data_IF_881252867531
#
_entry.id   IF_881252867531
#
_cell.length_a   1.000
_cell.length_b   1.000
_cell.length_c   1.000
_cell.angle_alpha   90.00
_cell.angle_beta   90.00
_cell.angle_gamma   90.00
#
_symmetry.space_group_name_H-M   'P 1'
#
loop_
_entity.id
_entity.type
_entity.pdbx_description
1 polymer ?
#
# COMPACT_ATOMS: atom_id res chain seq x y z
N UNK A 1 16.92 25.11 67.18
CA UNK A 1 16.37 23.74 66.35
C UNK A 1 15.57 24.07 65.29
N UNK A 2 15.55 24.55 64.28
CA UNK A 2 14.23 24.45 63.38
C UNK A 2 14.48 24.45 61.69
N UNK A 3 14.93 23.51 61.32
CA UNK A 3 15.04 23.51 59.97
C UNK A 3 13.92 23.25 58.82
N UNK A 4 13.49 24.28 58.21
CA UNK A 4 12.37 24.70 56.57
C UNK A 4 12.64 23.12 56.33
N UNK A 5 11.80 22.31 56.02
CA UNK A 5 11.66 21.35 55.11
C UNK A 5 11.34 21.29 53.91
N UNK A 6 12.65 21.26 53.31
CA UNK A 6 12.19 21.58 51.49
C UNK A 6 10.91 20.67 51.37
N UNK A 7 9.80 20.86 50.73
CA UNK A 7 9.04 20.89 49.98
C UNK A 7 9.66 20.12 48.95
N UNK A 8 9.62 19.05 48.36
CA UNK A 8 10.00 18.29 47.06
C UNK A 8 8.36 18.61 46.11
N UNK A 9 8.07 19.51 45.29
CA UNK A 9 6.93 18.86 44.50
C UNK A 9 7.18 17.78 43.28
N UNK A 10 6.95 16.58 43.74
CA UNK A 10 6.92 15.65 43.25
C UNK A 10 5.60 15.43 42.18
N UNK A 11 5.69 16.08 40.76
CA UNK A 11 5.33 15.79 40.02
C UNK A 11 3.69 14.90 39.79
N UNK A 12 2.25 15.52 39.84
CA UNK A 12 1.46 14.69 40.14
C UNK A 12 1.11 14.42 39.23
N UNK A 13 1.11 14.03 37.88
CA UNK A 13 0.07 13.39 36.64
C UNK A 13 -0.98 12.44 37.53
N UNK A 14 -2.31 13.37 37.60
CA UNK A 14 -3.52 12.74 38.51
C UNK A 14 -4.00 11.29 37.39
N UNK A 15 -4.50 10.15 38.16
CA UNK A 15 -4.54 9.14 37.65
C UNK A 15 -5.79 9.33 36.85
N UNK A 16 -6.43 10.11 36.48
CA UNK A 16 -7.50 10.44 36.09
C UNK A 16 -7.12 10.69 34.28
N UNK A 17 -5.96 11.99 34.69
CA UNK A 17 -5.54 12.18 33.00
C UNK A 17 -4.53 10.73 32.17
N UNK A 18 -4.04 9.87 33.37
CA UNK A 18 -3.72 9.05 32.48
C UNK A 18 -4.27 8.10 31.44
N UNK A 19 -5.83 7.59 32.79
CA UNK A 19 -6.91 6.89 31.69
C UNK A 19 -7.67 7.58 31.12
N UNK A 20 -7.87 9.12 31.05
CA UNK A 20 -8.82 9.96 29.43
C UNK A 20 -7.36 9.77 28.27
N UNK A 21 -6.93 10.00 28.46
CA UNK A 21 -5.49 9.38 27.36
C UNK A 21 -5.49 8.36 27.31
N UNK A 22 -5.64 6.83 27.82
CA UNK A 22 -5.52 5.48 27.56
C UNK A 22 -6.97 5.11 26.64
N UNK A 23 -7.88 5.31 27.48
CA UNK A 23 -9.45 5.69 26.69
C UNK A 23 -9.73 6.66 25.34
N UNK A 24 -8.88 7.59 25.06
CA UNK A 24 -8.73 8.70 24.02
C UNK A 24 -7.91 7.63 22.90
N UNK A 25 -6.45 7.31 23.43
CA UNK A 25 -5.77 6.07 22.36
C UNK A 25 -6.79 5.16 21.65
N UNK A 26 -7.51 4.37 22.74
CA UNK A 26 -8.45 3.46 22.30
C UNK A 26 -8.91 3.90 21.17
N UNK A 27 -9.94 4.95 21.42
CA UNK A 27 -10.93 5.33 20.61
C UNK A 27 -9.95 5.64 19.23
N UNK A 28 -9.03 5.77 19.21
CA UNK A 28 -8.44 6.45 17.53
C UNK A 28 -8.15 5.19 17.05
N UNK A 29 -7.74 3.67 17.98
CA UNK A 29 -7.48 2.74 17.40
C UNK A 29 -8.33 2.30 17.11
N UNK A 30 -9.73 2.08 17.26
CA UNK A 30 -10.71 1.46 16.90
C UNK A 30 -11.12 2.34 15.57
N UNK A 31 -10.80 3.76 15.56
CA UNK A 31 -11.22 4.36 14.51
C UNK A 31 -10.22 4.09 13.39
N UNK A 32 -8.70 3.81 13.80
CA UNK A 32 -8.25 3.56 12.57
C UNK A 32 -8.19 2.13 12.25
N UNK A 33 -8.62 1.45 13.02
CA UNK A 33 -9.35 -0.23 12.34
C UNK A 33 -10.27 -0.36 11.56
N UNK A 34 -11.49 0.19 12.10
CA UNK A 34 -12.82 1.17 11.23
C UNK A 34 -12.63 1.27 10.17
N UNK A 35 -11.77 2.46 9.62
CA UNK A 35 -11.42 3.09 8.92
C UNK A 35 -10.27 1.77 7.81
N UNK A 36 -9.52 1.10 8.04
CA UNK A 36 -9.05 0.08 7.64
C UNK A 36 -9.32 -0.86 6.77
N UNK A 37 -11.06 -1.62 7.99
CA UNK A 37 -11.63 -1.95 7.41
C UNK A 37 -12.78 -1.56 6.43
N UNK A 38 -13.10 -0.45 5.98
CA UNK A 38 -13.92 0.42 5.37
C UNK A 38 -12.91 0.93 4.01
N UNK A 39 -11.87 0.88 4.13
CA UNK A 39 -11.00 1.27 2.96
C UNK A 39 -10.71 -0.04 2.36
N UNK A 40 -10.52 -0.99 2.79
CA UNK A 40 -10.34 -2.80 2.10
C UNK A 40 -12.08 -2.95 1.57
N UNK A 41 -12.73 -3.06 2.25
CA UNK A 41 -14.65 -3.26 2.13
C UNK A 41 -14.64 -2.08 1.09
N UNK A 42 -14.16 -1.08 0.57
CA UNK A 42 -14.63 -0.21 -0.25
C UNK A 42 -13.97 -0.89 -1.40
N UNK A 43 -12.34 -0.95 -1.45
CA UNK A 43 -12.07 -1.57 -3.17
C UNK A 43 -12.57 -3.25 -3.17
N UNK A 44 -12.68 -4.08 -1.84
CA UNK A 44 -13.55 -5.25 -2.81
C UNK A 44 -14.62 -5.00 -3.22
N UNK A 45 -15.64 -3.62 -3.16
CA UNK A 45 -16.69 -3.75 -3.55
C UNK A 45 -16.84 -2.98 -5.17
N UNK A 46 -15.84 -2.29 -5.08
CA UNK A 46 -15.08 -1.46 -6.22
C UNK A 46 -14.69 -2.73 -7.39
N UNK A 47 -13.63 -3.32 -7.23
CA UNK A 47 -13.22 -4.51 -7.88
C UNK A 47 -14.55 -5.36 -8.25
N UNK A 48 -15.07 -6.02 -7.42
CA UNK A 48 -16.92 -6.82 -7.54
C UNK A 48 -17.70 -6.20 -9.27
N UNK A 49 -17.72 -5.03 -8.92
CA UNK A 49 -18.61 -4.01 -9.03
C UNK A 49 -18.32 -4.20 -10.83
N UNK A 50 -16.50 -3.91 -11.19
CA UNK A 50 -16.10 -4.14 -12.42
C UNK A 50 -16.42 -5.32 -12.72
N UNK A 51 -16.12 -6.22 -12.00
CA UNK A 51 -15.87 -7.66 -12.60
C UNK A 51 -17.70 -8.24 -12.93
N UNK A 52 -18.87 -7.39 -12.79
CA UNK A 52 -20.29 -7.85 -12.95
C UNK A 52 -19.91 -7.39 -14.88
N UNK A 53 -18.95 -6.44 -15.22
CA UNK A 53 -19.43 -5.76 -16.47
C UNK A 53 -17.86 -5.74 -16.50
N UNK A 54 -16.92 -5.89 -17.18
CA UNK A 54 -15.98 -5.64 -17.45
C UNK A 54 -15.67 -5.29 -18.57
N UNK A 55 -16.28 -5.47 -20.01
CA UNK A 55 -16.10 -5.52 -21.54
C UNK A 55 -15.42 -6.21 -21.60
N UNK A 56 -13.95 -5.65 -22.74
CA UNK A 56 -13.07 -6.14 -23.29
C UNK A 56 -11.51 -5.94 -22.66
N UNK A 57 -12.06 -5.92 -21.42
CA UNK A 57 -10.87 -5.06 -20.65
C UNK A 57 -9.56 -6.62 -20.31
N UNK A 58 -8.39 -6.70 -20.48
CA UNK A 58 -7.41 -7.67 -20.23
C UNK A 58 -6.98 -6.72 -18.82
N UNK A 59 -6.77 -5.64 -19.01
CA UNK A 59 -6.26 -4.67 -17.66
C UNK A 59 -6.84 -4.03 -16.91
N UNK A 60 -6.73 -3.80 -15.85
CA UNK A 60 -7.35 -2.45 -14.50
C UNK A 60 -6.09 -2.11 -13.74
N UNK A 61 -6.01 -0.70 -14.11
CA UNK A 61 -5.40 0.06 -13.28
C UNK A 61 -6.09 0.44 -12.14
N UNK A 62 -5.59 0.46 -11.05
CA UNK A 62 -6.30 1.10 -9.76
C UNK A 62 -5.40 1.89 -9.10
N UNK A 63 -5.61 3.24 -9.48
CA UNK A 63 -5.07 4.26 -8.41
C UNK A 63 -5.08 4.34 -7.13
N UNK A 64 -5.59 3.35 -6.63
CA UNK A 64 -6.12 3.37 -4.71
C UNK A 64 -5.02 2.60 -4.38
N UNK A 65 -4.24 3.78 -3.63
CA UNK A 65 -3.18 2.94 -2.43
C UNK A 65 -4.15 3.24 -1.29
N UNK A 66 -4.15 2.22 0.00
CA UNK A 66 -4.32 1.63 0.91
C UNK A 66 -2.73 1.70 2.18
N UNK A 67 -2.41 2.61 2.60
CA UNK A 67 -0.80 2.70 3.18
C UNK A 67 -0.95 3.17 4.52
N UNK A 68 -0.07 3.12 4.81
CA UNK A 68 0.56 3.83 6.30
C UNK A 68 0.44 5.37 6.31
N UNK A 69 1.10 5.72 5.07
CA UNK A 69 0.94 7.13 4.66
C UNK A 69 -0.56 7.56 4.51
N UNK A 70 -1.64 6.86 3.58
CA UNK A 70 -2.56 7.66 3.35
C UNK A 70 -3.85 7.51 4.29
N UNK A 71 -3.37 6.95 5.45
CA UNK A 71 -4.22 6.70 6.88
C UNK A 71 -3.84 7.91 7.49
N UNK A 72 -2.26 7.87 7.84
CA UNK A 72 -2.00 9.38 9.36
C UNK A 72 -2.52 10.38 8.11
N UNK A 73 -2.67 10.59 6.97
CA UNK A 73 -2.70 12.11 6.27
C UNK A 73 -4.23 12.36 6.83
N UNK A 74 -5.07 11.38 6.98
CA UNK A 74 -6.25 12.32 6.92
C UNK A 74 -6.66 12.80 8.46
N UNK A 75 -5.87 12.11 9.58
CA UNK A 75 -5.89 12.82 10.83
C UNK A 75 -5.10 13.74 10.80
N UNK A 76 -4.11 13.95 9.89
CA UNK A 76 -2.83 15.00 10.12
C UNK A 76 -3.47 16.00 9.47
N UNK A 77 -4.59 16.12 8.46
CA UNK A 77 -4.69 16.72 7.68
C UNK A 77 -6.01 17.74 8.46
N UNK A 78 -7.03 16.87 9.19
CA UNK A 78 -7.53 17.46 10.26
C UNK A 78 -6.85 18.29 11.27
N UNK A 79 -6.42 17.62 12.37
CA UNK A 79 -5.14 18.24 13.26
C UNK A 79 -4.72 19.69 12.78
N UNK A 80 -4.09 19.41 11.58
CA UNK A 80 -3.87 21.08 10.90
C UNK A 80 -4.73 22.44 10.74
N UNK A 81 -5.76 21.64 10.38
CA UNK A 81 -6.83 22.53 9.96
C UNK A 81 -7.58 23.43 11.37
N UNK A 82 -8.00 22.22 12.53
CA UNK A 82 -8.79 22.80 13.67
C UNK A 82 -7.64 22.40 14.97
N UNK A 83 -7.69 23.90 15.64
CA UNK A 83 -6.79 23.59 16.93
C UNK A 83 -7.76 22.32 17.78
N UNK A 84 -8.78 22.66 17.71
CA UNK A 84 -9.33 21.19 18.46
C UNK A 84 -9.30 19.86 18.23
N UNK A 85 -9.04 19.55 17.05
CA UNK A 85 -8.96 18.16 16.43
C UNK A 85 -7.17 17.89 16.69
N UNK A 86 -6.57 19.13 16.67
CA UNK A 86 -5.37 18.89 17.31
C UNK A 86 -4.56 18.52 18.44
N UNK A 87 -5.61 19.15 19.29
CA UNK A 87 -5.51 18.65 21.02
C UNK A 87 -5.96 17.83 20.97
N UNK A 88 -7.17 16.96 20.46
CA UNK A 88 -7.38 15.74 21.14
C UNK A 88 -6.86 14.78 20.03
N UNK A 89 -5.80 14.71 18.93
CA UNK A 89 -4.85 14.25 18.39
C UNK A 89 -3.81 14.29 19.04
N UNK A 90 -3.39 15.57 19.79
CA UNK A 90 -2.25 15.10 20.86
C UNK A 90 -2.46 14.60 22.09
N UNK A 91 -3.59 14.43 22.64
CA UNK A 91 -4.23 13.97 24.24
C UNK A 91 -4.29 11.97 23.64
N UNK A 92 -5.12 11.83 22.59
CA UNK A 92 -4.95 10.59 22.47
C UNK A 92 -3.36 9.50 22.12
N UNK A 93 -2.68 10.72 21.66
CA UNK A 93 -1.34 9.84 21.10
C UNK A 93 -0.42 10.36 22.47
N UNK A 94 -1.04 10.67 23.33
CA UNK A 94 -0.23 10.28 25.04
C UNK A 94 0.58 12.10 24.89
N UNK A 95 0.41 13.07 23.52
CA UNK A 95 1.68 14.25 23.88
C UNK A 95 0.99 14.89 24.27
N UNK A 96 1.55 16.23 24.56
CA UNK A 96 1.43 17.64 25.05
C UNK A 96 0.66 18.55 24.10
N UNK A 97 -0.65 18.99 24.35
CA UNK A 97 -1.11 19.85 23.57
C UNK A 97 -0.34 20.66 22.99
N UNK A 98 0.74 21.54 22.94
CA UNK A 98 1.49 22.39 22.33
C UNK A 98 2.96 21.49 22.04
N UNK A 99 3.04 20.26 21.64
CA UNK A 99 3.53 19.57 20.92
C UNK A 99 4.09 19.75 19.70
N UNK A 100 4.96 19.77 19.03
CA UNK A 100 5.48 20.48 17.82
C UNK A 100 4.97 19.71 16.74
N UNK A 101 5.25 19.64 15.10
CA UNK A 101 4.29 19.11 14.53
C UNK A 101 5.25 17.86 14.01
N UNK A 102 6.61 18.09 14.16
CA UNK A 102 7.35 16.57 13.92
C UNK A 102 7.46 15.88 15.02
N UNK A 103 7.14 15.61 16.12
CA UNK A 103 7.08 14.98 17.51
C UNK A 103 5.50 14.03 16.91
N UNK A 104 4.79 15.03 16.96
CA UNK A 104 2.71 14.65 16.77
C UNK A 104 2.94 13.87 15.72
N UNK A 105 3.80 14.18 14.42
CA UNK A 105 3.20 13.56 13.43
C UNK A 105 4.32 12.31 13.89
N UNK A 106 5.29 12.00 13.88
CA UNK A 106 5.97 11.18 14.30
C UNK A 106 4.90 9.71 15.34
N UNK A 107 4.97 10.31 16.38
CA UNK A 107 3.78 9.53 17.49
C UNK A 107 2.40 9.13 16.66
N UNK A 108 1.69 9.99 15.84
CA UNK A 108 0.27 9.58 14.74
C UNK A 108 0.81 8.28 13.77
N UNK A 109 2.20 8.37 13.14
CA UNK A 109 2.21 7.33 12.63
C UNK A 109 2.98 6.21 13.36
N UNK A 110 3.41 6.15 14.41
CA UNK A 110 3.38 5.04 15.52
C UNK A 110 2.48 4.52 15.87
N UNK A 111 1.33 4.57 15.86
CA UNK A 111 0.10 4.60 16.31
C UNK A 111 -0.40 3.91 15.24
N UNK A 112 -0.46 4.25 13.75
CA UNK A 112 -0.95 3.74 12.36
C UNK A 112 -0.56 2.94 12.32
N UNK A 113 0.88 2.69 12.11
CA UNK A 113 1.96 1.47 12.10
C UNK A 113 0.73 0.28 13.53
N UNK A 114 0.60 0.75 14.67
CA UNK A 114 0.58 -0.46 15.30
C UNK A 114 -0.86 -0.60 15.17
N UNK A 115 -1.89 -0.02 14.70
CA UNK A 115 -3.31 -0.31 14.10
C UNK A 115 -3.14 -1.44 12.70
N UNK A 116 -1.68 -0.48 12.00
CA UNK A 116 -2.48 -1.88 10.38
C UNK A 116 -1.89 -3.26 11.12
N UNK A 117 -0.87 -3.29 11.59
CA UNK A 117 -0.30 -4.94 11.98
C UNK A 117 -1.34 -5.55 13.07
N UNK A 118 -2.06 -4.55 14.04
CA UNK A 118 -3.71 -5.51 14.67
C UNK A 118 -4.47 -5.85 13.39
N UNK A 119 -4.81 -5.00 12.86
CA UNK A 119 -5.98 -5.22 11.57
C UNK A 119 -5.65 -6.35 10.97
N UNK A 120 -4.61 -6.70 10.65
CA UNK A 120 -4.29 -8.29 10.27
C UNK A 120 -4.61 -9.56 10.70
N UNK A 121 -4.74 -9.14 11.91
CA UNK A 121 -4.89 -10.12 12.92
C UNK A 121 -6.34 -10.25 13.49
N UNK A 122 -7.12 -9.05 13.22
CA UNK A 122 -8.45 -9.17 13.44
C UNK A 122 -9.71 -9.97 12.76
N UNK A 123 -10.51 -10.76 13.71
CA UNK A 123 -11.44 -11.25 12.65
C UNK A 123 -12.24 -10.55 11.43
N UNK A 124 -12.51 -9.11 11.75
CA UNK A 124 -13.00 -8.45 10.37
C UNK A 124 -11.83 -7.75 9.35
N UNK A 125 -10.45 -7.71 9.49
CA UNK A 125 -9.30 -7.99 9.10
C UNK A 125 -9.53 -9.05 8.23
N UNK A 126 -8.86 -10.16 8.49
CA UNK A 126 -8.96 -11.44 8.32
C UNK A 126 -9.90 -11.43 7.09
N UNK A 127 -11.12 -11.65 7.46
CA UNK A 127 -12.71 -11.70 6.59
C UNK A 127 -12.29 -10.99 5.24
N UNK A 128 -11.69 -9.74 5.31
CA UNK A 128 -11.84 -8.38 4.27
C UNK A 128 -10.92 -8.78 3.61
N UNK A 129 -9.96 -9.21 3.79
CA UNK A 129 -8.75 -9.39 3.09
C UNK A 129 -9.02 -11.06 2.38
N UNK A 130 -9.74 -11.85 2.97
CA UNK A 130 -9.87 -13.23 2.14
C UNK A 130 -11.04 -13.25 1.25
N UNK A 131 -11.81 -11.99 1.19
CA UNK A 131 -12.66 -11.61 0.21
C UNK A 131 -12.23 -10.52 -0.61
N UNK A 132 -11.19 -10.06 -0.47
CA UNK A 132 -10.12 -9.27 -1.33
C UNK A 132 -9.60 -10.90 -2.53
N UNK A 133 -8.91 -11.22 -1.46
CA UNK A 133 -7.96 -12.14 -2.49
C UNK A 133 -8.77 -13.24 -3.49
N UNK A 134 -9.78 -13.54 -2.79
CA UNK A 134 -11.20 -14.50 -3.30
C UNK A 134 -11.53 -13.20 -4.92
N UNK A 135 -11.86 -12.19 -4.77
CA UNK A 135 -12.07 -11.34 -5.64
C UNK A 135 -10.94 -10.98 -6.85
N UNK A 136 -9.41 -11.45 -6.57
CA UNK A 136 -8.70 -11.10 -7.42
C UNK A 136 -8.37 -12.59 -8.08
N UNK A 137 -8.88 -13.46 -7.16
CA UNK A 137 -8.27 -14.92 -8.33
C UNK A 137 -9.55 -14.72 -9.31
N UNK A 138 -11.34 -13.82 -9.02
CA UNK A 138 -11.88 -14.13 -10.20
C UNK A 138 -11.03 -12.91 -11.38
N UNK A 139 -10.74 -11.75 -10.52
CA UNK A 139 -9.78 -11.59 -11.97
C UNK A 139 -8.70 -12.29 -12.89
N UNK A 140 -8.19 -13.55 -12.04
CA UNK A 140 -6.87 -14.15 -12.46
C UNK A 140 -7.59 -15.52 -13.64
N UNK A 141 -9.13 -15.67 -13.06
CA UNK A 141 -10.06 -16.57 -14.34
C UNK A 141 -10.65 -15.41 -15.38
N UNK A 142 -10.99 -14.48 -15.10
CA UNK A 142 -11.36 -13.44 -16.15
C UNK A 142 -10.28 -13.15 -17.38
N UNK A 143 -8.79 -13.53 -16.53
CA UNK A 143 -7.96 -13.07 -17.49
C UNK A 143 -8.01 -11.50 -17.41
N UNK A 144 -8.01 -10.64 -16.45
CA UNK A 144 -8.14 -9.14 -16.26
C UNK A 144 -6.67 -9.18 -15.57
N UNK A 145 -5.48 -8.54 -15.84
CA UNK A 145 -4.64 -8.13 -14.85
C UNK A 145 -4.80 -6.81 -14.21
N UNK A 146 -5.02 -7.18 -12.79
CA UNK A 146 -4.93 -5.70 -12.08
C UNK A 146 -3.84 -4.75 -11.61
N UNK A 147 -3.49 -3.77 -11.89
CA UNK A 147 -1.96 -3.11 -12.30
C UNK A 147 -1.88 -1.89 -10.57
N UNK A 148 -1.13 -1.61 -9.85
CA UNK A 148 -1.35 -0.95 -9.39
C UNK A 148 -0.40 -0.34 -8.84
N UNK A 149 -0.20 0.93 -7.68
CA UNK A 149 0.75 1.48 -7.46
C UNK A 149 1.07 0.85 -5.78
N UNK A 150 2.47 0.49 -6.47
CA UNK A 150 3.01 -0.09 -4.47
C UNK A 150 3.47 0.53 -3.41
N UNK A 151 3.21 2.41 -3.96
CA UNK A 151 3.70 2.87 -2.90
C UNK A 151 2.73 4.47 -3.11
N UNK A 152 2.27 4.79 -2.11
CA UNK A 152 1.32 6.28 -1.81
C UNK A 152 2.84 6.98 -2.40
N UNK A 153 2.58 8.08 -2.86
CA UNK A 153 3.42 9.68 -3.15
C UNK A 153 2.52 10.81 -2.79
N UNK A 154 1.15 10.54 -1.76
CA UNK A 154 0.52 11.21 -1.21
C UNK A 154 0.99 12.66 -0.70
N UNK A 155 0.39 13.63 0.20
CA UNK A 155 0.93 14.70 0.52
C UNK A 155 1.64 14.94 1.64
N UNK A 156 1.50 13.47 2.57
CA UNK A 156 1.93 12.93 3.76
C UNK A 156 3.53 12.97 3.95
N UNK A 157 3.81 12.55 2.28
CA UNK A 157 5.12 11.86 2.23
C UNK A 157 6.10 13.54 1.88
N UNK A 158 5.21 14.18 1.51
CA UNK A 158 5.83 16.03 1.14
C UNK A 158 5.90 16.69 2.58
N UNK A 159 5.32 16.55 3.44
CA UNK A 159 4.91 16.77 4.90
C UNK A 159 5.98 16.39 6.09
N UNK A 160 6.18 14.72 5.39
CA UNK A 160 7.31 13.96 6.65
C UNK A 160 8.29 15.06 5.83
N UNK A 161 8.82 15.46 4.58
CA UNK A 161 9.93 15.77 3.89
C UNK A 161 10.09 17.19 4.53
N UNK A 162 9.36 18.19 4.55
CA UNK A 162 8.92 19.64 5.18
C UNK A 162 9.47 19.48 6.54
N UNK A 163 9.11 18.41 7.40
CA UNK A 163 9.55 18.11 8.78
C UNK A 163 10.59 17.55 8.98
N UNK A 164 11.20 17.25 8.48
CA UNK A 164 12.96 16.54 8.43
C UNK A 164 12.80 15.04 8.64
N UNK A 165 11.12 14.22 8.45
CA UNK A 165 11.57 13.22 9.03
C UNK A 165 11.77 12.09 7.73
N UNK A 166 11.87 11.16 8.61
CA UNK A 166 12.45 10.36 6.94
C UNK A 166 11.08 9.03 7.32
N UNK A 167 10.99 9.20 5.39
CA UNK A 167 9.99 8.18 5.00
C UNK A 167 10.37 6.82 5.02
N UNK A 168 10.06 5.84 5.78
CA UNK A 168 10.45 4.51 5.54
C UNK A 168 9.65 4.18 4.44
N UNK A 169 10.00 2.78 3.78
CA UNK A 169 9.42 2.22 2.83
C UNK A 169 8.18 1.93 3.27
N UNK A 170 7.71 0.72 4.24
CA UNK A 170 6.80 0.46 4.89
C UNK A 170 5.65 1.41 4.96
N UNK A 171 5.92 2.57 5.71
CA UNK A 171 5.16 3.44 5.48
C UNK A 171 4.05 3.78 4.09
N UNK A 172 4.60 3.89 3.30
CA UNK A 172 3.78 4.03 1.83
C UNK A 172 3.47 2.86 0.78
N UNK A 173 3.98 1.96 1.70
CA UNK A 173 3.68 0.74 1.15
C UNK A 173 2.21 0.32 0.83
N UNK A 174 1.27 0.11 0.11
CA UNK A 174 0.39 -0.62 0.01
C UNK A 174 -0.45 -2.03 0.67
N UNK A 175 -1.35 -1.50 1.72
CA UNK A 175 -1.53 -2.63 1.90
C UNK A 175 -2.26 -3.56 0.91
N UNK A 176 -3.04 -3.21 -0.19
CA UNK A 176 -3.24 -3.62 -1.45
C UNK A 176 -2.42 -4.66 -2.15
N UNK A 177 -1.09 -4.97 -1.82
CA UNK A 177 0.02 -5.77 -2.50
C UNK A 177 -0.75 -7.25 -2.13
N UNK A 178 -0.81 -7.55 -3.49
CA UNK A 178 -0.87 -8.94 -3.58
C UNK A 178 -0.68 -10.32 -4.60
N UNK A 179 -0.52 -11.07 -4.14
CA UNK A 179 0.96 -11.98 -5.64
C UNK A 179 -0.44 -11.80 -6.90
N UNK A 180 -1.60 -12.19 -7.07
CA UNK A 180 -2.78 -11.52 -7.99
C UNK A 180 -1.58 -10.46 -8.91
N UNK A 181 -1.69 -9.16 -8.28
CA UNK A 181 -1.82 -8.20 -8.98
C UNK A 181 -0.44 -8.07 -9.26
N UNK A 182 -0.31 -6.92 -10.60
CA UNK A 182 1.48 -6.25 -10.46
C UNK A 182 1.43 -4.45 -10.23
N UNK A 183 2.53 -4.35 -9.13
CA UNK A 183 2.78 -3.11 -8.87
C UNK A 183 3.83 -2.23 -9.76
N UNK A 184 4.09 -0.85 -10.03
CA UNK A 184 5.02 -0.26 -9.54
C UNK A 184 5.62 0.02 -8.47
N UNK A 185 7.03 -0.15 -8.54
CA UNK A 185 7.85 0.10 -7.22
C UNK A 185 8.61 1.30 -7.68
N UNK A 186 9.09 2.21 -6.43
CA UNK A 186 9.97 3.21 -6.66
C UNK A 186 11.10 2.45 -6.76
N UNK A 187 11.43 1.55 -6.50
CA UNK A 187 12.98 1.08 -6.56
C UNK A 187 13.06 -0.33 -7.10
N UNK A 188 14.15 -0.70 -7.84
CA UNK A 188 14.32 -2.03 -8.53
C UNK A 188 14.14 -3.28 -7.17
N UNK A 189 14.91 -3.21 -6.04
CA UNK A 189 15.40 -4.07 -5.38
C UNK A 189 13.72 -4.76 -4.39
N UNK A 190 12.96 -3.50 -4.71
CA UNK A 190 11.09 -4.29 -4.29
C UNK A 190 10.80 -5.30 -5.09
N UNK A 191 9.72 -6.10 -3.80
CA UNK A 191 8.91 -6.97 -4.82
C UNK A 191 9.30 -8.20 -4.72
N UNK A 192 9.12 -9.30 -5.15
CA UNK A 192 9.33 -10.55 -4.84
C UNK A 192 9.33 -11.69 -6.24
N UNK A 193 9.31 -12.92 -5.83
CA UNK A 193 8.95 -13.05 -6.83
C UNK A 193 7.41 -14.01 -6.99
N UNK A 194 6.71 -13.92 -6.14
CA UNK A 194 5.20 -13.70 -5.84
C UNK A 194 4.76 -12.94 -6.06
N UNK A 195 5.23 -11.84 -5.15
CA UNK A 195 4.52 -10.12 -5.63
C UNK A 195 5.73 -9.25 -6.49
N UNK A 196 5.07 -9.30 -7.47
CA UNK A 196 6.00 -8.76 -8.78
C UNK A 196 5.71 -7.43 -9.03
N UNK A 197 6.60 -6.27 -8.39
CA UNK A 197 6.91 -4.87 -8.32
C UNK A 197 8.03 -4.51 -9.61
N UNK A 198 7.41 -3.59 -10.35
CA UNK A 198 8.11 -3.35 -11.73
C UNK A 198 8.61 -1.81 -11.19
N UNK A 199 10.35 -1.55 -11.53
CA UNK A 199 10.95 -0.26 -10.96
C UNK A 199 10.80 0.68 -13.10
N UNK A 200 10.76 1.93 -12.70
CA UNK A 200 11.16 2.47 -14.56
C UNK A 200 9.83 2.81 -15.16
N UNK A 201 8.40 2.32 -14.61
CA UNK A 201 7.61 2.40 -15.08
C UNK A 201 6.15 3.30 -14.43
N UNK A 202 6.11 4.17 -15.00
CA UNK A 202 4.55 4.65 -14.16
C UNK A 202 3.81 3.81 -14.41
N UNK A 203 2.07 4.09 -13.57
CA UNK A 203 1.19 3.18 -13.43
C UNK A 203 0.48 2.98 -14.76
N UNK A 204 0.37 4.33 -15.93
CA UNK A 204 -0.67 3.61 -17.12
C UNK A 204 0.79 3.30 -17.69
N UNK A 205 1.96 3.60 -18.00
CA UNK A 205 2.79 2.90 -19.10
C UNK A 205 3.04 1.51 -18.42
N UNK A 206 3.09 0.50 -17.75
CA UNK A 206 2.45 -0.39 -17.04
C UNK A 206 1.59 -0.94 -17.36
N UNK A 207 0.18 -0.35 -17.04
CA UNK A 207 -1.27 -0.73 -17.49
C UNK A 207 -1.21 -1.06 -18.98
N UNK A 208 -0.38 0.22 -20.09
CA UNK A 208 -0.30 0.02 -21.74
C UNK A 208 0.26 -1.00 -22.11
N UNK A 209 1.84 -1.46 -21.13
CA UNK A 209 2.37 -2.28 -21.16
C UNK A 209 0.99 -4.10 -21.66
N UNK A 210 1.04 -4.21 -20.51
CA UNK A 210 0.23 -5.49 -19.95
C UNK A 210 -1.09 -5.39 -21.03
N UNK A 211 -1.88 -4.44 -21.56
CA UNK A 211 -2.57 -4.45 -22.80
C UNK A 211 -2.07 -4.60 -24.25
N UNK A 212 -0.90 -4.35 -24.53
CA UNK A 212 0.30 -4.43 -25.43
C UNK A 212 0.35 -6.00 -25.32
N UNK A 213 0.73 -6.86 -24.29
CA UNK A 213 1.13 -7.88 -24.06
C UNK A 213 0.03 -9.55 -24.92
N UNK A 214 -1.14 -8.64 -24.32
CA UNK A 214 -2.31 -9.40 -24.46
C UNK A 214 -3.03 -9.04 -25.66
N UNK A 215 -2.91 -8.03 -26.39
CA UNK A 215 -3.27 -8.22 -28.01
C UNK A 215 -2.10 -8.69 -28.90
N UNK A 216 -0.62 -8.38 -28.24
CA UNK A 216 0.56 -9.37 -29.09
C UNK A 216 0.37 -10.93 -29.07
N UNK A 217 -0.40 -12.06 -28.05
CA UNK A 217 -0.63 -12.96 -27.36
C UNK A 217 -1.86 -12.91 -26.68
N UNK A 218 -2.81 -12.68 -27.30
CA UNK A 218 -4.45 -13.24 -26.56
C UNK A 218 -4.08 -14.37 -25.19
N UNK A 219 -2.86 -15.56 -25.16
CA UNK A 219 -3.10 -16.65 -24.60
C UNK A 219 -2.20 -16.85 -23.12
N UNK A 220 -2.16 -15.61 -23.45
CA UNK A 220 -1.48 -15.04 -21.98
C UNK A 220 -1.84 -15.16 -20.59
N UNK A 221 -1.66 -15.88 -19.79
CA UNK A 221 -2.27 -16.13 -18.60
C UNK A 221 -1.60 -14.91 -17.79
N UNK A 222 -2.44 -14.10 -17.05
CA UNK A 222 -1.91 -13.66 -16.01
C UNK A 222 -0.55 -14.12 -15.07
N UNK A 223 -0.57 -15.47 -14.48
CA UNK A 223 0.59 -15.74 -14.21
C UNK A 223 2.32 -15.42 -15.24
N UNK A 224 1.72 -15.92 -16.73
CA UNK A 224 2.47 -15.44 -17.13
C UNK A 224 3.16 -14.23 -17.61
N UNK A 225 2.39 -13.04 -17.54
CA UNK A 225 2.14 -11.89 -17.90
C UNK A 225 3.09 -11.52 -16.51
N UNK A 226 3.28 -11.69 -15.25
CA UNK A 226 3.78 -11.39 -14.48
C UNK A 226 5.24 -11.92 -14.45
N UNK A 227 5.14 -13.50 -14.48
CA UNK A 227 6.72 -14.39 -15.18
C UNK A 227 7.49 -13.19 -16.09
N UNK A 228 7.10 -12.92 -17.23
CA UNK A 228 7.24 -12.22 -18.30
C UNK A 228 8.27 -10.95 -17.92
N UNK A 229 7.78 -9.90 -17.17
CA UNK A 229 7.43 -8.82 -16.60
C UNK A 229 8.79 -8.89 -15.35
N UNK A 230 8.40 -9.92 -14.44
CA UNK A 230 9.54 -9.66 -13.30
C UNK A 230 11.05 -10.77 -13.84
N UNK A 231 10.99 -11.36 -15.08
CA UNK A 231 12.46 -11.96 -15.68
C UNK A 231 12.86 -10.48 -16.43
N UNK A 232 12.34 -9.60 -17.48
CA UNK A 232 12.60 -8.41 -17.79
C UNK A 232 13.04 -7.12 -16.45
N UNK A 233 12.84 -7.17 -15.56
CA UNK A 233 12.78 -7.11 -14.62
C UNK A 233 13.92 -7.34 -13.84
N UNK A 234 14.11 -8.31 -14.26
CA UNK A 234 16.12 -9.50 -13.49
C UNK A 234 17.47 -8.98 -14.27
N UNK A 235 18.16 -8.52 -14.19
CA UNK A 235 19.27 -9.19 -14.70
C UNK A 235 19.78 -10.31 -14.42
N UNK A 236 19.78 -11.24 -15.07
CA UNK A 236 19.82 -12.42 -15.44
C UNK A 236 21.53 -13.32 -15.35
N UNK A 237 22.49 -11.98 -15.30
CA UNK A 237 23.77 -12.63 -15.46
C UNK A 237 23.79 -12.03 -14.06
N UNK A 238 23.61 -11.19 -13.41
CA UNK A 238 24.11 -10.72 -12.10
C UNK A 238 23.04 -11.15 -11.00
N UNK A 239 21.82 -11.94 -11.63
CA UNK A 239 20.39 -11.90 -10.89
C UNK A 239 19.95 -10.91 -9.50
N UNK A 240 20.24 -9.77 -10.73
CA UNK A 240 19.87 -7.97 -9.63
C UNK A 240 18.32 -7.80 -10.58
N UNK A 241 17.55 -7.41 -9.64
CA UNK A 241 16.76 -6.58 -9.95
C UNK A 241 17.26 -5.62 -10.92
N UNK A 242 16.49 -5.09 -11.89
CA UNK A 242 16.66 -3.65 -12.48
C UNK A 242 15.27 -3.28 -12.44
N UNK A 243 15.70 -1.68 -13.30
CA UNK A 243 14.15 -0.74 -13.58
C UNK A 243 13.97 -1.21 -15.16
N UNK A 244 12.82 -1.19 -15.05
CA UNK A 244 12.39 -1.71 -16.92
C UNK A 244 12.69 -0.01 -17.63
N UNK A 245 13.93 -0.27 -18.73
CA UNK A 245 13.73 0.66 -19.62
C UNK A 245 13.01 0.48 -20.87
N UNK A 246 13.28 1.26 -21.91
CA UNK A 246 12.52 0.82 -23.41
C UNK A 246 12.91 0.15 -23.94
N UNK A 247 14.15 -0.32 -23.87
CA UNK A 247 15.06 -1.54 -24.32
C UNK A 247 14.14 -3.12 -23.53
N UNK A 248 14.27 -2.78 -22.63
CA UNK A 248 14.03 -4.04 -21.76
C UNK A 248 11.93 -4.11 -22.29
N UNK A 249 11.14 -3.24 -22.33
CA UNK A 249 9.85 -3.52 -22.65
C UNK A 249 9.55 -3.64 -23.81
N UNK A 250 10.68 -3.75 -25.24
CA UNK A 250 10.92 -4.04 -26.35
C UNK A 250 10.84 -5.33 -26.36
N UNK A 251 11.92 -5.90 -25.57
CA UNK A 251 12.39 -7.57 -25.30
C UNK A 251 11.39 -8.50 -24.97
N UNK A 252 10.48 -7.76 -23.97
CA UNK A 252 9.12 -8.49 -23.34
C UNK A 252 8.21 -8.40 -24.37
N UNK A 253 7.74 -7.73 -25.15
CA UNK A 253 7.15 -7.35 -26.18
C UNK A 253 7.19 -8.85 -27.43
N UNK A 254 8.64 -8.64 -27.73
CA UNK A 254 8.86 -9.81 -28.85
C UNK A 254 8.93 -10.64 -28.23
N UNK A 255 9.05 -11.37 -26.90
CA UNK A 255 9.18 -12.70 -26.28
C UNK A 255 7.79 -13.20 -26.28
N UNK A 256 6.92 -12.35 -25.99
CA UNK A 256 5.68 -12.22 -25.74
C UNK A 256 5.18 -12.84 -27.65
N UNK A 257 5.54 -12.15 -28.67
CA UNK A 257 4.90 -13.16 -29.43
C UNK A 257 5.88 -14.29 -30.22
N UNK A 258 6.92 -14.49 -29.55
CA UNK A 258 7.44 -15.69 -29.79
C UNK A 258 7.37 -17.02 -28.94
N UNK A 259 6.62 -16.27 -27.79
CA UNK A 259 5.58 -17.65 -27.06
C UNK A 259 4.21 -17.83 -27.81
N UNK A 260 3.32 -16.80 -28.50
CA UNK A 260 2.64 -16.96 -29.34
C UNK A 260 2.55 -18.11 -30.90
N UNK A 261 4.06 -18.25 -31.44
CA UNK A 261 4.50 -18.80 -32.56
C UNK A 261 4.86 -20.01 -32.47
N UNK A 262 5.77 -19.99 -30.89
CA UNK A 262 5.99 -21.23 -30.51
C UNK A 262 4.96 -22.23 -30.36
N UNK A 263 3.64 -21.78 -29.64
CA UNK A 263 2.26 -22.55 -29.28
C UNK A 263 1.45 -22.64 -30.50
N UNK A 264 1.62 -21.74 -30.99
CA UNK A 264 0.83 -21.94 -32.70
C UNK A 264 2.12 -23.44 -33.50
N UNK A 265 3.26 -23.68 -33.37
CA UNK A 265 3.94 -24.45 -34.12
C UNK A 265 2.86 -25.56 -33.37
N UNK A 266 3.26 -25.89 -32.23
CA UNK A 266 3.00 -26.76 -31.06
C UNK A 266 1.06 -27.72 -31.38
N UNK A 267 0.34 -26.97 -32.20
CA UNK A 267 -0.75 -26.89 -32.62
C UNK A 267 -0.52 -27.52 -34.32
N UNK A 268 0.52 -27.33 -35.16
CA UNK A 268 0.28 -27.18 -35.86
C UNK A 268 1.33 -28.95 -36.18
N UNK A 269 2.09 -29.86 -35.28
CA UNK A 269 2.87 -30.95 -35.31
C UNK A 269 1.81 -31.90 -34.49
N UNK A 270 0.89 -31.38 -33.89
CA UNK A 270 0.13 -32.64 -34.00
C UNK A 270 -1.44 -32.93 -34.64
#
# INVERSE_FOLDING_TARGET
SEAPRERTATDGKSPNAAKEAAESRAKLRVALLNRLHRGLSEVVMKLTNFLANPGRAGVVTLPIVLSESSVAYEWWKSANAVPEDRQYLAMALGESPVVDDATMLQALRAEVREAFKEFQRTPPGIEVRKQYDEVLQKYDAARIQPVISGHDSGPLVEECARLGLTCERDFTRSLLMSPWMLAISQSPDEGSATQVMVAGLTLAQLGSLVGHLRRLNPMLSNAQVRSLLLRASTDMKLALRKALGQQEVEQVQELARQLLRLRAVEHLVV
#
